data_IF_877631611832
#
_entry.id   IF_877631611832
#
_cell.length_a   1.000
_cell.length_b   1.000
_cell.length_c   1.000
_cell.angle_alpha   90.00
_cell.angle_beta   90.00
_cell.angle_gamma   90.00
#
_symmetry.space_group_name_H-M   'P 1'
#
loop_
_entity.id
_entity.type
_entity.pdbx_description
1 polymer ?
#
# COMPACT_ATOMS: atom_id res chain seq x y z
N UNK A 1 27.66 25.54 -58.19
CA UNK A 1 27.86 24.37 -58.24
C UNK A 1 27.41 23.07 -57.00
N UNK A 2 26.33 22.79 -56.84
CA UNK A 2 26.23 22.09 -55.76
C UNK A 2 26.63 20.27 -55.95
N UNK A 3 27.39 19.78 -55.53
CA UNK A 3 27.52 18.00 -55.32
C UNK A 3 27.90 17.32 -54.11
N UNK A 4 26.28 16.46 -54.26
CA UNK A 4 26.16 15.45 -53.20
C UNK A 4 27.27 14.52 -52.78
N UNK A 5 27.17 14.04 -51.96
CA UNK A 5 27.93 12.88 -51.85
C UNK A 5 27.68 12.41 -49.50
N UNK A 6 26.31 11.05 -50.19
CA UNK A 6 25.83 10.53 -48.91
C UNK A 6 26.74 9.18 -48.71
N UNK A 7 26.52 9.07 -47.14
CA UNK A 7 27.74 7.93 -46.32
C UNK A 7 26.95 7.29 -45.06
N UNK A 8 25.95 6.75 -45.01
CA UNK A 8 24.93 5.84 -43.41
C UNK A 8 26.52 5.14 -43.27
N UNK A 9 26.38 5.08 -42.10
CA UNK A 9 27.25 3.56 -41.11
C UNK A 9 26.42 4.07 -39.89
N UNK A 10 25.60 3.27 -39.77
CA UNK A 10 25.25 2.62 -38.23
C UNK A 10 25.98 1.77 -37.16
N UNK A 11 26.10 2.19 -35.84
CA UNK A 11 27.04 1.47 -35.67
C UNK A 11 26.60 1.51 -33.72
N UNK A 12 26.13 0.53 -33.38
CA UNK A 12 24.63 0.02 -31.90
C UNK A 12 25.90 0.49 -31.03
N UNK A 13 25.78 1.00 -30.03
CA UNK A 13 26.64 1.22 -28.52
C UNK A 13 25.72 0.57 -27.89
N UNK A 14 25.95 -0.66 -27.22
CA UNK A 14 24.88 -1.65 -26.61
C UNK A 14 25.57 -1.09 -24.96
N UNK A 15 24.96 -0.23 -24.03
CA UNK A 15 25.43 -0.06 -22.91
C UNK A 15 24.33 -0.94 -21.90
N UNK A 16 24.70 -1.72 -21.17
CA UNK A 16 24.45 -2.36 -19.91
C UNK A 16 24.10 -1.80 -18.97
N UNK A 17 22.96 -1.30 -18.03
CA UNK A 17 22.83 -0.87 -16.92
C UNK A 17 23.55 -1.76 -15.56
N UNK A 18 24.32 -1.13 -14.56
CA UNK A 18 25.20 -1.42 -13.32
C UNK A 18 24.16 -2.01 -12.23
N UNK A 19 24.95 -3.06 -12.48
CA UNK A 19 24.19 -4.13 -10.82
C UNK A 19 24.25 -2.64 -9.46
N UNK A 20 22.73 -3.01 -9.18
CA UNK A 20 22.67 -2.67 -8.09
C UNK A 20 22.64 -3.39 -6.43
N UNK A 21 23.96 -3.16 -5.64
CA UNK A 21 23.94 -4.21 -4.49
C UNK A 21 22.46 -4.11 -3.84
N UNK A 22 22.28 -5.27 -3.63
CA UNK A 22 21.12 -5.95 -2.09
C UNK A 22 22.03 -5.17 -0.71
N UNK A 23 21.08 -3.95 -0.07
CA UNK A 23 21.32 -4.04 1.24
C UNK A 23 20.00 -4.33 1.94
N UNK A 24 19.95 -5.34 2.63
CA UNK A 24 18.60 -6.22 3.12
C UNK A 24 18.58 -4.94 4.78
N UNK A 25 18.18 -3.97 4.07
CA UNK A 25 17.72 -3.27 5.58
C UNK A 25 16.52 -3.52 5.51
N UNK A 26 16.39 -4.33 7.57
CA UNK A 26 15.69 -4.60 8.03
C UNK A 26 14.30 -4.10 8.44
N UNK A 27 13.08 -3.61 7.78
CA UNK A 27 11.70 -2.65 7.96
C UNK A 27 11.56 -3.02 9.69
N UNK A 28 11.27 -1.78 9.88
CA UNK A 28 10.81 -1.43 11.68
C UNK A 28 9.68 -2.43 11.54
N UNK A 29 9.10 -3.02 12.70
CA UNK A 29 8.12 -4.11 12.76
C UNK A 29 6.48 -3.47 12.66
N UNK A 30 6.37 -1.80 13.11
CA UNK A 30 4.92 -1.38 12.49
C UNK A 30 4.34 -1.86 11.14
N UNK A 31 5.07 -2.22 10.05
CA UNK A 31 5.33 -2.33 8.89
C UNK A 31 4.51 -3.81 8.69
N UNK A 32 4.55 -4.88 9.85
CA UNK A 32 4.16 -6.27 9.61
C UNK A 32 2.71 -6.60 9.85
N UNK A 33 1.96 -5.00 9.98
CA UNK A 33 0.45 -5.63 10.50
C UNK A 33 -0.45 -5.31 9.67
N UNK A 34 -0.22 -5.00 8.61
CA UNK A 34 -1.55 -4.72 7.53
C UNK A 34 -1.40 -6.26 6.58
N UNK A 35 0.15 -6.74 6.52
CA UNK A 35 0.50 -8.28 6.14
C UNK A 35 1.45 -8.73 6.66
N UNK A 36 1.43 -9.69 7.47
CA UNK A 36 2.23 -10.81 7.95
C UNK A 36 2.91 -11.13 7.24
N UNK A 37 4.56 -11.41 7.11
CA UNK A 37 4.94 -11.97 6.24
C UNK A 37 4.49 -13.40 6.37
N UNK A 38 4.34 -13.43 5.34
CA UNK A 38 4.05 -14.97 4.32
C UNK A 38 2.71 -14.76 4.37
N UNK A 39 1.83 -14.34 4.09
CA UNK A 39 0.65 -14.11 4.45
C UNK A 39 -0.17 -13.45 2.54
N UNK A 40 -0.14 -14.09 1.62
CA UNK A 40 -1.28 -13.20 0.65
C UNK A 40 -2.03 -12.08 1.30
N UNK A 41 -1.61 -10.88 0.67
CA UNK A 41 -3.48 -9.79 1.26
C UNK A 41 -4.45 -10.13 0.43
N UNK A 42 -5.34 -9.96 1.45
CA UNK A 42 -7.38 -10.20 0.92
C UNK A 42 -7.53 -9.99 0.10
N UNK A 43 -7.07 -8.52 -0.70
CA UNK A 43 -6.95 -8.61 -2.17
C UNK A 43 -6.55 -10.12 -3.02
N UNK A 44 -5.24 -10.50 -2.96
CA UNK A 44 -4.91 -11.36 -3.98
C UNK A 44 -5.26 -12.46 -3.76
N UNK A 45 -5.93 -13.65 -2.40
CA UNK A 45 -6.59 -14.50 -2.25
C UNK A 45 -7.93 -14.47 -2.21
N UNK A 46 -8.99 -13.07 -2.76
CA UNK A 46 -10.17 -12.77 -3.16
C UNK A 46 -10.02 -12.77 -4.71
N UNK A 47 -8.88 -12.81 -5.13
CA UNK A 47 -8.92 -12.43 -6.59
C UNK A 47 -8.15 -13.91 -7.57
N UNK A 48 -7.21 -14.50 -6.77
CA UNK A 48 -7.47 -15.93 -6.80
C UNK A 48 -8.33 -17.18 -7.43
N UNK A 49 -9.85 -16.42 -6.72
CA UNK A 49 -11.36 -17.06 -6.90
C UNK A 49 -11.94 -16.36 -7.83
N UNK A 50 -11.99 -16.07 -8.60
CA UNK A 50 -12.79 -14.81 -9.36
C UNK A 50 -12.14 -14.97 -10.67
N UNK A 51 -11.24 -15.37 -10.79
CA UNK A 51 -10.79 -15.29 -12.08
C UNK A 51 -10.36 -16.73 -12.80
N UNK A 52 -10.95 -16.76 -14.09
CA UNK A 52 -11.24 -17.91 -15.09
C UNK A 52 -10.66 -17.76 -16.40
N UNK A 53 -9.75 -18.38 -16.25
CA UNK A 53 -8.54 -18.54 -17.07
C UNK A 53 -6.93 -17.97 -17.37
N UNK A 54 -6.41 -18.55 -17.71
CA UNK A 54 -5.18 -18.41 -17.32
C UNK A 54 -4.36 -16.89 -17.81
N UNK A 55 -4.81 -15.99 -17.44
CA UNK A 55 -4.65 -14.17 -17.44
C UNK A 55 -3.21 -13.87 -16.91
N UNK A 56 -3.29 -12.73 -17.67
CA UNK A 56 -1.88 -12.34 -16.89
C UNK A 56 -1.55 -11.71 -15.95
N UNK A 57 -2.87 -11.66 -15.23
CA UNK A 57 -3.04 -11.48 -13.76
C UNK A 57 -2.64 -11.99 -13.24
N UNK A 58 -3.08 -13.44 -13.22
CA UNK A 58 -3.04 -14.60 -12.23
C UNK A 58 -1.33 -14.88 -12.20
N UNK A 59 -0.66 -14.34 -13.33
CA UNK A 59 0.86 -14.85 -13.69
C UNK A 59 1.72 -13.90 -12.54
N UNK A 60 0.77 -12.62 -12.50
CA UNK A 60 1.75 -11.60 -11.18
C UNK A 60 1.07 -11.84 -10.17
N UNK A 61 -0.05 -12.57 -9.96
CA UNK A 61 -0.60 -12.63 -8.89
C UNK A 61 1.07 -14.08 -8.16
N UNK A 62 1.22 -14.81 -9.16
CA UNK A 62 1.79 -15.66 -8.70
C UNK A 62 3.38 -15.46 -8.90
N UNK A 63 3.69 -14.50 -9.27
CA UNK A 63 5.35 -14.16 -9.19
C UNK A 63 5.37 -13.33 -7.90
N UNK A 64 4.42 -12.47 -7.72
CA UNK A 64 4.69 -11.57 -6.20
C UNK A 64 4.18 -12.88 -4.82
N UNK A 65 3.79 -14.05 -5.17
CA UNK A 65 3.57 -15.00 -4.41
C UNK A 65 5.05 -15.62 -3.91
N UNK A 66 5.32 -15.77 -5.12
CA UNK A 66 7.02 -16.29 -5.49
C UNK A 66 7.80 -15.18 -4.61
N UNK A 67 7.73 -13.94 -5.01
CA UNK A 67 8.41 -12.66 -4.62
C UNK A 67 9.13 -12.63 -5.20
N UNK A 68 9.17 -12.86 -6.81
CA UNK A 68 9.65 -12.25 -8.25
C UNK A 68 8.76 -10.81 -8.19
N UNK A 69 9.39 -9.80 -7.72
CA UNK A 69 8.75 -8.61 -7.87
C UNK A 69 8.74 -8.13 -9.19
N UNK A 70 10.23 -8.20 -10.29
CA UNK A 70 10.19 -8.02 -11.13
C UNK A 70 9.17 -8.62 -11.95
N UNK A 71 9.04 -9.74 -12.33
CA UNK A 71 8.15 -10.50 -13.10
C UNK A 71 6.84 -9.62 -12.62
N UNK A 72 6.79 -9.82 -12.02
CA UNK A 72 4.90 -9.38 -10.66
C UNK A 72 5.04 -8.23 -11.57
N UNK A 73 6.03 -7.05 -11.33
CA UNK A 73 5.25 -5.56 -12.04
C UNK A 73 5.64 -6.12 -13.11
N UNK A 74 6.04 -6.56 -14.49
CA UNK A 74 6.12 -6.72 -15.55
C UNK A 74 4.51 -7.14 -16.08
N UNK A 75 4.08 -8.09 -15.52
CA UNK A 75 2.91 -8.89 -15.46
C UNK A 75 1.47 -7.85 -15.56
N UNK A 76 1.55 -7.49 -14.52
CA UNK A 76 0.28 -5.99 -14.16
C UNK A 76 0.54 -5.42 -14.94
N UNK A 77 1.78 -4.64 -15.25
CA UNK A 77 1.53 -3.90 -16.39
C UNK A 77 1.38 -4.27 -17.73
N UNK A 78 1.31 -5.50 -18.08
CA UNK A 78 0.48 -5.98 -19.22
C UNK A 78 -0.71 -6.14 -18.98
N UNK A 79 -1.05 -6.70 -17.64
CA UNK A 79 -2.76 -6.94 -17.51
C UNK A 79 -3.63 -5.81 -17.67
N UNK A 80 -2.82 -4.43 -17.19
CA UNK A 80 -3.63 -3.07 -17.37
C UNK A 80 -3.94 -3.15 -19.22
N UNK A 81 -2.59 -3.41 -19.81
CA UNK A 81 -2.53 -2.89 -21.40
C UNK A 81 -3.75 -3.65 -21.74
N UNK A 82 -3.88 -4.91 -21.78
CA UNK A 82 -4.47 -6.25 -22.18
C UNK A 82 -5.90 -6.24 -21.41
N UNK A 83 -6.34 -5.61 -20.15
CA UNK A 83 -7.55 -5.86 -20.16
C UNK A 83 -7.85 -4.18 -19.39
N UNK A 84 -8.60 -3.63 -19.95
CA UNK A 84 -8.59 -2.72 -19.17
C UNK A 84 -9.96 -2.36 -18.49
N UNK A 85 -11.13 -3.49 -18.33
CA UNK A 85 -11.97 -3.73 -17.26
C UNK A 85 -11.59 -3.95 -15.84
N UNK A 86 -9.88 -4.73 -15.90
CA UNK A 86 -9.67 -5.34 -14.44
C UNK A 86 -8.22 -4.39 -14.34
N UNK A 87 -8.19 -3.55 -15.06
CA UNK A 87 -7.49 -2.47 -15.10
C UNK A 87 -7.04 -2.22 -13.44
N UNK A 88 -8.33 -1.65 -12.68
CA UNK A 88 -8.31 -0.83 -11.74
C UNK A 88 -7.88 -2.17 -10.41
N UNK A 89 -8.09 -3.16 -10.62
CA UNK A 89 -7.55 -4.34 -9.88
C UNK A 89 -5.80 -4.44 -10.09
N UNK A 90 -5.21 -4.57 -11.03
CA UNK A 90 -4.52 -4.40 -11.89
C UNK A 90 -2.99 -3.35 -10.86
N UNK A 91 -3.95 -2.21 -11.23
CA UNK A 91 -3.36 -1.24 -10.58
C UNK A 91 -3.42 -1.12 -8.80
N UNK A 92 -3.95 -2.05 -8.11
CA UNK A 92 -3.97 -2.01 -6.83
C UNK A 92 -2.24 -3.68 -6.54
N UNK A 93 -2.57 -4.17 -7.27
CA UNK A 93 -1.41 -5.21 -7.18
C UNK A 93 -0.10 -4.53 -7.83
N UNK A 94 0.14 -3.89 -8.53
CA UNK A 94 1.12 -3.27 -8.95
C UNK A 94 1.65 -2.55 -8.35
N UNK A 95 0.59 -1.82 -6.78
CA UNK A 95 0.62 -0.73 -6.29
C UNK A 95 1.44 -1.53 -4.86
N UNK A 96 1.36 -2.90 -4.93
CA UNK A 96 1.29 -4.08 -3.80
C UNK A 96 3.44 -4.19 -4.12
N UNK A 97 3.21 -4.78 -5.44
CA UNK A 97 4.59 -5.79 -6.26
C UNK A 97 5.30 -4.02 -5.76
N UNK A 98 5.35 -2.77 -6.30
CA UNK A 98 6.40 -1.53 -6.08
C UNK A 98 6.31 -1.46 -4.65
N UNK A 99 5.62 -1.68 -3.38
CA UNK A 99 5.75 -1.23 -2.19
C UNK A 99 6.42 -2.69 -1.84
N UNK A 100 6.76 -3.85 -2.07
CA UNK A 100 7.57 -5.04 -1.86
C UNK A 100 8.84 -4.65 -2.11
N UNK A 101 8.70 -4.04 -3.40
CA UNK A 101 10.46 -3.86 -4.28
C UNK A 101 11.15 -2.84 -3.71
N UNK A 102 10.20 -1.98 -2.59
CA UNK A 102 10.72 -0.44 -1.54
C UNK A 102 10.57 0.79 -2.46
N UNK A 103 9.63 0.36 -3.52
CA UNK A 103 9.69 1.72 -4.95
C UNK A 103 8.19 2.38 -4.54
N UNK A 104 8.59 2.93 -3.41
CA UNK A 104 7.27 3.33 -2.45
C UNK A 104 6.17 4.58 -3.29
N UNK A 105 7.24 5.39 -3.97
CA UNK A 105 6.55 6.22 -4.93
C UNK A 105 6.14 5.85 -6.02
N UNK A 106 6.52 4.81 -6.65
CA UNK A 106 5.57 3.89 -7.80
C UNK A 106 4.32 3.44 -7.28
N UNK A 107 4.53 2.97 -5.69
CA UNK A 107 2.97 2.26 -5.54
C UNK A 107 2.46 3.10 -5.16
N UNK A 108 2.32 4.20 -4.47
CA UNK A 108 1.28 5.20 -3.87
C UNK A 108 0.93 5.83 -5.38
N UNK A 109 1.53 6.03 -6.59
CA UNK A 109 0.88 6.50 -8.00
C UNK A 109 -0.06 5.22 -8.38
N UNK A 110 0.87 4.23 -8.33
CA UNK A 110 -0.25 2.84 -9.10
C UNK A 110 -2.02 2.67 -7.78
N UNK A 111 -1.60 2.52 -7.08
CA UNK A 111 -2.68 3.05 -5.82
C UNK A 111 -3.41 4.33 -6.07
N UNK A 112 -2.97 5.41 -6.43
CA UNK A 112 -3.76 6.52 -7.31
C UNK A 112 -5.04 5.97 -8.35
N UNK A 113 -3.89 5.25 -9.37
CA UNK A 113 -4.73 5.33 -10.56
C UNK A 113 -5.76 4.71 -10.43
N UNK A 114 -5.44 2.88 -9.38
CA UNK A 114 -6.75 2.15 -9.19
C UNK A 114 -8.13 3.40 -8.50
N UNK A 115 -7.51 3.85 -7.37
CA UNK A 115 -8.92 4.54 -6.84
C UNK A 115 -9.80 5.82 -7.92
N UNK A 116 -8.76 5.78 -8.68
CA UNK A 116 -9.68 6.20 -10.16
C UNK A 116 -10.97 6.14 -10.84
N UNK A 117 -10.41 4.82 -10.61
CA UNK A 117 -11.50 3.28 -11.42
C UNK A 117 -12.78 3.82 -10.66
N UNK A 118 -13.90 4.07 -11.60
CA UNK A 118 -15.20 4.13 -10.67
C UNK A 118 -15.58 2.92 -10.92
N UNK A 119 -15.32 1.54 -11.33
CA UNK A 119 -15.74 -0.03 -11.20
C UNK A 119 -14.59 -0.94 -10.43
N UNK A 120 -13.86 0.26 -9.77
CA UNK A 120 -12.54 -0.33 -8.62
C UNK A 120 -14.03 -1.10 -7.34
N UNK A 121 -13.47 -1.98 -6.97
CA UNK A 121 -14.71 -3.08 -5.82
C UNK A 121 -14.61 -2.27 -4.53
N UNK A 122 -15.03 -2.24 -3.64
CA UNK A 122 -15.95 -1.63 -2.24
C UNK A 122 -14.55 -1.97 -1.73
N UNK A 123 -14.11 -2.90 -1.31
CA UNK A 123 -13.34 -3.93 -0.81
C UNK A 123 -11.65 -3.17 -0.98
N UNK A 124 -11.24 -3.21 -2.46
CA UNK A 124 -10.16 -2.70 -2.53
C UNK A 124 -9.67 -1.38 -2.70
N UNK A 125 -11.08 -0.37 -2.78
CA UNK A 125 -11.31 0.82 -2.66
C UNK A 125 -10.47 1.05 -0.54
N UNK A 126 -11.21 -0.18 -0.17
CA UNK A 126 -10.87 0.40 1.24
C UNK A 126 -9.45 -0.19 1.67
N UNK A 127 -9.33 -1.30 1.25
CA UNK A 127 -7.67 -1.48 1.43
C UNK A 127 -6.40 -0.73 0.48
N UNK A 128 -6.64 -0.30 -0.97
CA UNK A 128 -6.25 0.83 -1.36
C UNK A 128 -6.23 1.91 -0.19
N UNK A 129 -7.14 2.28 -0.19
CA UNK A 129 -6.84 3.70 0.87
C UNK A 129 -6.22 2.96 2.53
N UNK A 130 -6.22 2.06 2.89
CA UNK A 130 -5.06 1.48 4.44
C UNK A 130 -4.40 1.87 3.54
N UNK A 131 -3.92 1.19 2.38
CA UNK A 131 -1.86 1.51 1.62
C UNK A 131 -1.19 2.81 1.80
N UNK A 132 -2.69 4.02 1.18
CA UNK A 132 -2.24 4.93 0.77
C UNK A 132 -1.88 5.99 2.13
N UNK A 133 -2.85 5.57 2.97
CA UNK A 133 -2.49 6.10 4.42
C UNK A 133 -1.71 5.80 5.04
N UNK A 134 -0.57 4.44 5.20
CA UNK A 134 0.10 3.76 5.00
C UNK A 134 1.78 4.25 5.00
N UNK A 135 1.64 4.78 3.19
CA UNK A 135 2.60 5.25 2.91
C UNK A 135 2.82 6.73 3.29
N UNK A 136 1.51 7.39 3.54
CA UNK A 136 2.09 9.01 3.66
C UNK A 136 2.02 8.64 5.44
N UNK A 137 2.16 8.13 6.11
CA UNK A 137 2.64 7.99 7.66
C UNK A 137 3.86 7.78 7.78
N UNK A 138 4.17 7.32 6.42
CA UNK A 138 5.88 6.95 6.37
C UNK A 138 6.61 8.53 5.83
N UNK A 139 5.59 8.99 4.92
CA UNK A 139 6.35 10.08 4.30
C UNK A 139 6.38 11.34 5.11
N UNK A 140 5.69 10.87 6.30
CA UNK A 140 5.21 12.28 7.42
C UNK A 140 4.19 13.37 7.04
N UNK A 141 3.52 12.45 6.03
CA UNK A 141 2.11 13.60 6.07
C UNK A 141 0.51 12.68 6.44
N UNK A 142 0.66 13.20 8.02
CA UNK A 142 0.10 12.42 8.90
C UNK A 142 -1.46 12.86 8.03
N UNK A 143 -1.90 14.17 8.30
CA UNK A 143 -2.93 14.98 7.22
C UNK A 143 -3.57 14.09 5.95
N UNK A 144 -3.28 13.45 5.33
CA UNK A 144 -3.22 12.97 4.28
C UNK A 144 -3.68 11.76 4.86
N UNK A 145 -2.54 11.01 5.30
CA UNK A 145 -2.63 9.75 5.86
C UNK A 145 -4.49 9.61 6.74
N UNK A 146 -4.64 10.60 7.05
CA UNK A 146 -5.78 10.35 8.13
C UNK A 146 -6.93 10.58 7.23
N UNK A 147 -6.51 11.31 6.02
CA UNK A 147 -8.19 10.88 4.69
C UNK A 147 -8.22 10.16 4.11
N UNK A 148 -7.01 9.30 3.96
CA UNK A 148 -7.27 8.16 3.38
C UNK A 148 -7.70 7.05 4.59
N UNK A 149 -7.36 6.89 5.41
CA UNK A 149 -7.56 6.42 6.69
C UNK A 149 -9.33 6.17 6.87
N UNK A 150 -9.77 7.64 7.17
CA UNK A 150 -10.92 8.17 7.02
C UNK A 150 -11.88 7.00 6.39
N UNK A 151 -11.46 7.26 4.86
CA UNK A 151 -12.16 6.85 3.53
C UNK A 151 -12.37 5.41 3.72
N UNK A 152 -11.06 5.00 4.29
CA UNK A 152 -11.37 3.10 4.61
C UNK A 152 -12.12 2.72 5.58
N UNK A 153 -12.65 4.07 6.44
CA UNK A 153 -12.79 3.59 7.89
C UNK A 153 -14.98 3.71 7.31
N UNK A 154 -15.11 4.56 6.33
CA UNK A 154 -16.08 4.94 5.70
C UNK A 154 -16.56 3.44 4.60
N UNK A 155 -15.68 2.81 3.60
CA UNK A 155 -16.22 1.61 3.06
C UNK A 155 -16.18 0.72 4.11
N UNK A 156 -15.96 0.68 5.03
CA UNK A 156 -15.66 -0.25 6.17
C UNK A 156 -17.21 -0.60 6.81
N UNK A 157 -18.14 -0.59 5.72
CA UNK A 157 -19.75 -0.56 6.35
C UNK A 157 -20.04 -2.24 6.42
N UNK A 158 -20.07 -2.73 7.70
CA UNK A 158 -20.83 -4.22 8.28
C UNK A 158 -19.31 -5.13 8.19
N UNK A 159 -18.17 -4.68 7.56
CA UNK A 159 -16.94 -5.38 8.29
C UNK A 159 -16.28 -5.31 9.54
N UNK A 160 -16.71 -4.11 9.66
CA UNK A 160 -15.45 -4.04 11.03
C UNK A 160 -14.24 -4.45 11.62
N UNK A 161 -13.36 -4.19 10.64
CA UNK A 161 -12.08 -4.23 10.28
C UNK A 161 -11.30 -3.55 11.46
N UNK A 162 -10.73 -4.34 12.09
CA UNK A 162 -9.93 -3.80 13.61
C UNK A 162 -8.59 -3.16 13.43
N UNK A 163 -8.51 -3.82 12.12
CA UNK A 163 -6.94 -3.05 11.80
C UNK A 163 -7.00 -1.72 10.93
N UNK A 164 -8.41 -1.21 10.54
CA UNK A 164 -8.34 -0.11 9.85
C UNK A 164 -8.44 0.98 10.96
N UNK A 165 -8.92 0.35 12.02
CA UNK A 165 -9.34 1.83 12.90
C UNK A 165 -7.88 1.40 14.10
N UNK A 166 -6.95 0.70 14.16
CA UNK A 166 -5.70 0.53 14.77
C UNK A 166 -5.23 1.30 14.35
N UNK A 167 -5.08 1.68 12.36
CA UNK A 167 -4.18 2.00 11.68
C UNK A 167 -4.39 3.91 11.78
N UNK A 168 -5.83 4.13 12.41
CA UNK A 168 -6.10 5.16 12.24
C UNK A 168 -5.60 6.04 13.59
N UNK A 169 -5.88 5.09 14.67
CA UNK A 169 -5.15 5.53 15.99
C UNK A 169 -4.25 5.75 16.03
N UNK A 170 -3.09 5.32 15.19
CA UNK A 170 -1.95 5.28 14.92
C UNK A 170 -1.68 6.56 14.43
N UNK A 171 -1.78 6.77 13.23
CA UNK A 171 -2.23 8.49 13.09
C UNK A 171 -2.47 9.56 13.66
N UNK A 172 -3.57 9.55 14.40
CA UNK A 172 -4.04 10.26 15.46
C UNK A 172 -2.65 10.51 16.33
N UNK A 173 -2.62 9.60 16.82
CA UNK A 173 -1.13 9.72 18.03
C UNK A 173 -0.44 10.42 17.15
N UNK A 174 0.64 10.00 16.06
CA UNK A 174 1.26 10.73 15.32
C UNK A 174 0.88 12.92 15.56
N UNK A 175 0.10 12.75 15.34
CA UNK A 175 -0.95 14.12 15.37
C UNK A 175 -1.03 14.97 16.54
N UNK A 176 -0.64 13.68 17.21
CA UNK A 176 -0.73 14.93 18.85
C UNK A 176 -2.01 14.49 19.16
N UNK A 177 -2.96 14.04 18.81
CA UNK A 177 -4.59 13.57 18.79
C UNK A 177 -4.71 12.19 20.13
N UNK A 178 -4.40 12.39 20.88
CA UNK A 178 -3.93 11.72 22.05
C UNK A 178 -5.48 10.77 22.06
N UNK A 179 -6.60 12.00 22.31
CA UNK A 179 -8.00 11.34 22.41
C UNK A 179 -8.68 10.58 21.59
N UNK A 180 -8.81 11.24 20.10
CA UNK A 180 -8.72 10.41 19.17
C UNK A 180 -8.01 9.00 18.80
N UNK A 181 -7.11 8.98 18.83
CA UNK A 181 -6.44 8.02 19.27
C UNK A 181 -6.49 6.99 20.33
N UNK A 182 -6.92 7.02 21.48
CA UNK A 182 -7.53 6.30 22.58
C UNK A 182 -8.88 5.74 22.31
N UNK A 183 -9.70 6.57 21.32
CA UNK A 183 -11.07 6.02 21.27
C UNK A 183 -10.82 4.81 19.95
N UNK A 184 -9.98 5.22 18.80
CA UNK A 184 -9.71 4.17 17.86
C UNK A 184 -8.88 2.47 18.25
N UNK A 185 -8.09 2.78 19.10
CA UNK A 185 -7.41 2.26 19.57
C UNK A 185 -8.37 0.78 20.82
N UNK A 186 -9.51 1.79 21.12
CA UNK A 186 -10.58 1.04 22.30
C UNK A 186 -11.35 0.41 21.12
N UNK A 187 -11.86 0.86 20.25
CA UNK A 187 -12.72 0.20 19.29
C UNK A 187 -12.01 -0.86 18.05
N UNK A 188 -10.66 -0.73 18.12
CA UNK A 188 -9.95 -1.35 17.53
C UNK A 188 -9.33 -3.34 18.66
N UNK A 189 -9.65 -3.06 19.71
CA UNK A 189 -9.36 -3.78 20.60
C UNK A 189 -10.38 -4.39 20.76
N UNK A 190 -11.57 -4.08 20.66
CA UNK A 190 -12.69 -4.47 20.73
C UNK A 190 -13.17 -5.61 19.53
N UNK A 191 -12.88 -5.21 18.54
CA UNK A 191 -12.66 -6.03 17.52
C UNK A 191 -11.21 -6.60 16.96
N UNK A 192 -10.82 -7.19 18.15
CA UNK A 192 -9.79 -8.59 18.28
C UNK A 192 -8.54 -7.82 17.92
N UNK A 193 -8.04 -6.87 17.64
CA UNK A 193 -6.79 -6.56 17.59
C UNK A 193 -6.34 -6.36 19.00
N UNK A 194 -5.00 -7.66 18.92
CA UNK A 194 -4.42 -8.12 20.13
C UNK A 194 -3.10 -6.72 20.38
N UNK A 195 -2.64 -6.40 19.27
CA UNK A 195 -2.01 -4.85 19.77
C UNK A 195 -2.73 -4.06 20.44
N UNK A 196 -3.65 -4.01 19.83
CA UNK A 196 -4.38 -2.16 20.31
C UNK A 196 -4.38 -2.10 21.84
N UNK A 197 -4.81 -2.86 22.44
CA UNK A 197 -4.20 -2.75 23.98
C UNK A 197 -3.45 -1.92 24.59
N UNK A 198 -2.46 -2.73 24.17
CA UNK A 198 -0.79 -1.95 24.87
C UNK A 198 -0.81 -0.22 24.06
N UNK A 199 -0.85 0.08 22.86
CA UNK A 199 -1.02 1.15 22.33
C UNK A 199 -2.09 2.21 22.87
N UNK A 200 -3.27 1.56 23.51
CA UNK A 200 -4.49 2.63 24.22
C UNK A 200 -3.93 2.61 25.63
N UNK A 201 -2.90 1.59 25.83
CA UNK A 201 -2.46 2.23 27.55
C UNK A 201 -1.93 3.17 27.38
N UNK A 202 -0.97 3.15 26.35
CA UNK A 202 0.26 3.85 26.04
C UNK A 202 -0.02 5.81 25.81
N UNK A 203 -0.97 5.24 24.67
CA UNK A 203 -1.69 6.76 24.21
C UNK A 203 -2.38 7.23 25.79
N UNK A 204 -3.00 6.55 26.69
CA UNK A 204 -3.86 7.25 27.76
C UNK A 204 -2.98 7.87 28.51
N UNK A 205 -1.28 6.83 28.94
CA UNK A 205 -0.74 7.02 29.91
C UNK A 205 0.24 8.97 29.50
N UNK A 206 0.12 8.92 27.93
CA UNK A 206 0.84 10.17 27.48
C UNK A 206 -0.31 11.12 27.51
N UNK A 207 -1.52 10.84 27.03
CA UNK A 207 -2.78 12.24 27.51
C UNK A 207 -3.05 12.44 28.89
N UNK A 208 -2.82 11.76 30.57
CA UNK A 208 -2.65 12.30 31.28
C UNK A 208 -1.67 12.28 31.57
N UNK A 209 -0.20 12.38 30.93
CA UNK A 209 0.86 13.48 31.68
C UNK A 209 0.90 15.02 30.41
N UNK A 210 -0.07 14.68 29.82
CA UNK A 210 0.02 16.04 28.67
C UNK A 210 -1.35 17.02 29.30
N UNK A 211 -1.64 16.30 30.21
CA UNK A 211 -3.16 16.77 31.32
C UNK A 211 -2.23 17.57 32.15
N UNK A 212 -1.50 17.26 33.02
CA UNK A 212 -0.91 17.47 34.29
C UNK A 212 -0.08 18.26 34.37
N UNK A 213 0.62 18.59 32.88
CA UNK A 213 1.40 19.73 32.85
C UNK A 213 0.84 20.85 32.25
N UNK A 214 -0.47 20.87 32.14
CA UNK A 214 -1.26 22.16 31.56
C UNK A 214 -2.16 22.93 32.94
N UNK A 215 -2.13 22.27 33.74
CA UNK A 215 -2.42 22.35 35.08
C UNK A 215 -1.44 22.97 36.35
N UNK A 216 -0.19 22.95 36.16
CA UNK A 216 0.87 23.88 36.73
C UNK A 216 1.36 24.93 36.04
#
# INVERSE_FOLDING_TARGET
>A
MFRAGFGLIATSLSRSPPAVGRSAARAPAVYRTCFPKGKIAPSARFYASITKGANTLERGLAALEKHDLAEAVTLFDQAITENPTEAAQAYVLLGEAHWFAGEKTLASLAWEEALRSPDIAPVEAMATHCNLGGYHLLDQRPELAKKHYNAAVELDVGRQDGEIRFNLGVCLERMGDLEGAIKYYGEAKELGVEKAAQFLINAGAKNLAAKGKKEQ
#
